data_IF_105805170796
#
_entry.id   IF_105805170796
#
_cell.length_a   1.000
_cell.length_b   1.000
_cell.length_c   1.000
_cell.angle_alpha   90.00
_cell.angle_beta   90.00
_cell.angle_gamma   90.00
#
_symmetry.space_group_name_H-M   'P 1'
#
loop_
_entity.id
_entity.type
_entity.pdbx_description
1 polymer ?
#
# COMPACT_ATOMS: atom_id res chain seq x y z
N UNK A 1 -29.36 -48.81 -30.26
CA UNK A 1 -28.35 -48.63 -29.18
C UNK A 1 -27.36 -47.55 -29.34
N UNK A 2 -27.85 -46.36 -29.24
CA UNK A 2 -26.26 -45.52 -28.64
C UNK A 2 -26.32 -45.33 -27.37
N UNK A 3 -24.65 -45.87 -27.05
CA UNK A 3 -24.18 -45.50 -25.65
C UNK A 3 -23.21 -44.18 -25.44
N UNK A 4 -24.68 -43.37 -24.75
CA UNK A 4 -24.06 -42.06 -24.35
C UNK A 4 -22.36 -42.22 -23.38
N UNK A 5 -21.69 -42.03 -24.17
CA UNK A 5 -20.10 -41.63 -22.98
C UNK A 5 -20.51 -40.63 -22.30
N UNK A 6 -20.91 -40.79 -20.94
CA UNK A 6 -20.87 -39.66 -20.02
C UNK A 6 -19.18 -39.59 -19.39
N UNK A 7 -18.96 -38.13 -19.66
CA UNK A 7 -17.12 -38.02 -19.32
C UNK A 7 -17.24 -37.12 -18.00
N UNK A 8 -17.00 -37.82 -17.15
CA UNK A 8 -16.97 -37.39 -15.89
C UNK A 8 -15.71 -36.47 -15.83
N UNK A 9 -15.59 -34.95 -16.02
CA UNK A 9 -14.55 -34.19 -16.10
C UNK A 9 -14.65 -34.50 -13.89
N UNK A 10 -13.72 -35.17 -13.77
CA UNK A 10 -12.43 -34.99 -12.30
C UNK A 10 -12.07 -33.77 -12.21
N UNK A 11 -12.87 -32.51 -11.82
CA UNK A 11 -12.07 -31.69 -10.79
C UNK A 11 -10.94 -31.60 -9.88
N UNK A 12 -10.00 -31.52 -11.09
CA UNK A 12 -8.44 -32.32 -10.33
C UNK A 12 -8.23 -31.06 -9.55
N UNK A 13 -8.34 -31.26 -8.23
CA UNK A 13 -8.16 -30.46 -7.25
C UNK A 13 -6.85 -29.99 -6.84
N UNK A 14 -6.39 -28.94 -7.19
CA UNK A 14 -4.89 -28.78 -6.64
C UNK A 14 -4.07 -28.54 -5.05
N UNK A 15 -3.18 -29.36 -5.39
CA UNK A 15 -2.82 -30.13 -3.72
C UNK A 15 -1.85 -29.15 -3.35
N UNK A 16 -1.64 -27.83 -3.56
CA UNK A 16 -0.88 -26.88 -3.05
C UNK A 16 -1.52 -25.77 -3.08
N UNK A 17 -1.89 -24.58 -1.83
CA UNK A 17 -2.88 -23.51 -1.54
C UNK A 17 -1.92 -22.49 -2.13
N UNK A 18 -2.64 -21.93 -2.85
CA UNK A 18 -1.69 -20.81 -3.79
C UNK A 18 -2.46 -19.21 -2.71
N UNK A 19 -1.38 -18.26 -2.18
CA UNK A 19 -1.78 -17.47 -1.09
C UNK A 19 -1.35 -15.90 -2.33
N UNK A 20 -2.58 -15.03 -2.62
CA UNK A 20 -1.64 -13.58 -3.16
C UNK A 20 -2.13 -12.15 -2.56
N UNK A 21 -1.90 -11.37 -2.46
CA UNK A 21 -2.23 -9.75 -2.21
C UNK A 21 -0.99 -9.40 -1.31
N UNK A 22 -1.68 -8.73 -0.29
CA UNK A 22 -0.97 -7.48 0.68
C UNK A 22 0.44 -7.95 0.99
N UNK A 23 1.57 -7.03 0.45
CA UNK A 23 3.05 -6.76 0.99
C UNK A 23 3.05 -6.43 2.51
N UNK A 24 2.08 -6.15 3.11
CA UNK A 24 2.32 -5.68 4.38
C UNK A 24 1.90 -7.48 5.31
N UNK A 25 1.29 -7.68 4.79
CA UNK A 25 0.55 -9.63 5.13
C UNK A 25 1.92 -10.31 4.73
N UNK A 26 2.45 -9.98 3.79
CA UNK A 26 3.41 -11.07 2.89
C UNK A 26 4.33 -11.92 3.92
N UNK A 27 4.56 -10.97 4.93
CA UNK A 27 5.98 -11.74 5.87
C UNK A 27 5.73 -12.68 7.02
N UNK A 28 4.41 -12.50 7.47
CA UNK A 28 3.95 -13.17 8.76
C UNK A 28 3.32 -14.24 7.76
N UNK A 29 2.36 -14.10 6.85
CA UNK A 29 1.88 -15.39 5.63
C UNK A 29 2.93 -15.91 5.20
N UNK A 30 4.29 -15.84 5.47
CA UNK A 30 5.63 -16.85 4.88
C UNK A 30 5.91 -17.16 6.05
N UNK A 31 5.81 -16.88 7.29
CA UNK A 31 6.05 -17.87 8.62
C UNK A 31 5.35 -18.95 8.84
N UNK A 32 3.76 -18.35 8.73
CA UNK A 32 2.84 -19.52 8.69
C UNK A 32 2.42 -20.31 7.56
N UNK A 33 2.95 -20.18 6.22
CA UNK A 33 2.87 -21.27 5.89
C UNK A 33 3.91 -22.38 5.69
N UNK A 34 5.37 -21.75 6.01
CA UNK A 34 6.84 -22.11 6.54
C UNK A 34 6.56 -23.64 7.64
N UNK A 35 5.73 -22.94 8.72
CA UNK A 35 5.49 -23.57 9.84
C UNK A 35 4.35 -24.33 9.05
N UNK A 36 2.98 -24.40 8.39
CA UNK A 36 1.89 -25.34 7.57
C UNK A 36 2.62 -26.51 7.13
N UNK A 37 3.72 -25.97 6.11
CA UNK A 37 4.50 -27.08 5.11
C UNK A 37 5.46 -27.68 6.26
N UNK A 38 6.01 -27.76 7.35
CA UNK A 38 6.79 -28.22 8.30
C UNK A 38 5.65 -29.51 8.71
N UNK A 39 4.57 -28.99 8.92
CA UNK A 39 4.09 -30.16 9.60
C UNK A 39 3.95 -31.44 8.60
N UNK A 40 4.47 -31.29 7.66
CA UNK A 40 4.43 -32.90 6.66
C UNK A 40 2.62 -33.06 6.48
N UNK A 41 2.00 -32.69 6.53
CA UNK A 41 0.81 -33.15 6.10
C UNK A 41 0.29 -32.56 4.78
N UNK A 42 1.10 -31.15 4.64
CA UNK A 42 0.35 -30.97 3.33
C UNK A 42 1.61 -29.72 2.49
N UNK A 43 1.45 -29.55 1.48
CA UNK A 43 2.44 -28.74 0.50
C UNK A 43 2.81 -27.31 1.26
N UNK A 44 3.76 -27.07 1.81
CA UNK A 44 3.85 -25.19 1.79
C UNK A 44 3.53 -24.53 1.13
N UNK A 45 2.63 -23.59 1.09
CA UNK A 45 1.50 -22.90 0.04
C UNK A 45 2.57 -21.81 -0.14
N UNK A 46 2.10 -21.78 -1.71
CA UNK A 46 3.03 -20.49 -2.27
C UNK A 46 2.40 -19.19 -2.32
N UNK A 47 3.10 -18.09 -1.93
CA UNK A 47 2.71 -16.81 -1.15
C UNK A 47 3.46 -15.81 -2.56
N UNK A 48 2.44 -14.99 -2.88
CA UNK A 48 2.64 -13.95 -3.78
C UNK A 48 2.65 -12.25 -3.51
N UNK A 49 3.42 -11.33 -3.09
CA UNK A 49 3.48 -10.36 -2.67
C UNK A 49 2.79 -9.41 -3.96
N UNK A 50 1.42 -9.20 -4.96
CA UNK A 50 0.71 -8.44 -5.45
C UNK A 50 0.05 -7.17 -4.96
N UNK A 51 0.46 -7.34 -3.74
CA UNK A 51 -0.40 -6.05 -3.34
C UNK A 51 -1.96 -5.96 -2.76
N UNK A 52 -3.03 -5.70 -1.79
CA UNK A 52 -4.47 -6.13 -1.56
C UNK A 52 -4.92 -5.66 -2.83
N UNK A 53 -4.71 -4.36 -3.49
CA UNK A 53 -5.51 -4.60 -4.46
C UNK A 53 -5.37 -5.49 -5.75
N UNK A 54 -4.41 -6.33 -6.58
CA UNK A 54 -4.07 -7.18 -6.82
C UNK A 54 -4.32 -8.05 -6.54
N UNK A 55 -3.95 -8.31 -5.27
CA UNK A 55 -4.56 -10.17 -4.60
C UNK A 55 -6.03 -10.08 -4.63
N UNK A 56 -7.25 -8.99 -4.53
CA UNK A 56 -8.64 -8.81 -5.06
C UNK A 56 -9.19 -9.39 -6.20
N UNK A 57 -8.26 -8.35 -6.86
CA UNK A 57 -8.52 -8.61 -8.62
C UNK A 57 -8.14 -10.00 -8.93
N UNK A 58 -7.55 -10.54 -8.50
CA UNK A 58 -6.89 -12.00 -8.70
C UNK A 58 -7.83 -13.11 -8.27
N UNK A 59 -8.01 -13.06 -6.97
CA UNK A 59 -9.28 -13.65 -6.06
C UNK A 59 -10.64 -13.64 -6.29
N UNK A 60 -11.00 -12.71 -7.16
CA UNK A 60 -12.09 -12.14 -7.22
C UNK A 60 -12.29 -12.64 -9.14
N UNK A 61 -10.97 -13.10 -9.66
CA UNK A 61 -11.31 -12.99 -11.02
C UNK A 61 -12.31 -14.53 -11.41
N UNK A 62 -12.35 -15.76 -10.76
CA UNK A 62 -13.07 -16.76 -10.59
C UNK A 62 -12.75 -17.82 -9.38
N UNK A 63 -13.24 -18.99 -9.64
CA UNK A 63 -13.33 -20.30 -8.81
C UNK A 63 -12.34 -21.19 -9.32
N UNK A 64 -11.67 -22.22 -8.86
CA UNK A 64 -10.94 -23.19 -9.55
C UNK A 64 -9.03 -23.58 -9.60
N UNK A 65 -8.45 -24.30 -10.12
CA UNK A 65 -6.81 -24.38 -9.40
C UNK A 65 -6.30 -23.42 -10.30
N UNK A 66 -6.99 -22.52 -11.53
CA UNK A 66 -6.20 -21.40 -12.34
C UNK A 66 -6.11 -20.03 -11.78
N UNK A 67 -6.90 -19.78 -10.39
CA UNK A 67 -7.30 -19.09 -9.24
C UNK A 67 -6.69 -19.32 -8.27
N UNK A 68 -6.40 -18.04 -7.08
CA UNK A 68 -5.54 -18.05 -5.62
C UNK A 68 -6.93 -18.47 -4.75
N UNK A 69 -6.36 -19.15 -3.77
CA UNK A 69 -7.47 -19.95 -2.65
C UNK A 69 -7.54 -19.10 -1.67
N UNK A 70 -6.79 -18.33 -1.43
CA UNK A 70 -6.70 -17.05 -0.44
C UNK A 70 -6.00 -15.56 -1.21
N UNK A 71 -6.89 -14.97 -0.68
CA UNK A 71 -5.95 -13.36 -0.99
C UNK A 71 -5.73 -12.43 0.81
N UNK A 72 -4.46 -12.14 0.89
CA UNK A 72 -4.06 -11.28 1.90
C UNK A 72 -4.67 -9.98 1.69
N UNK A 73 -4.96 -9.06 2.51
CA UNK A 73 -5.33 -8.00 2.66
C UNK A 73 -4.81 -7.11 4.04
N UNK A 74 -4.68 -6.04 3.80
CA UNK A 74 -4.09 -4.71 4.37
C UNK A 74 -5.22 -3.65 5.07
N UNK A 75 -6.56 -4.11 4.57
CA UNK A 75 -7.76 -3.94 4.43
C UNK A 75 -9.11 -3.96 4.01
N UNK A 76 -10.41 -4.39 4.67
CA UNK A 76 -11.24 -4.75 4.02
C UNK A 76 -11.92 -4.95 2.74
N UNK A 77 -12.16 -5.69 2.17
CA UNK A 77 -13.08 -5.98 0.68
C UNK A 77 -13.42 -4.69 0.47
N UNK A 78 -13.06 -4.10 -0.71
CA UNK A 78 -14.09 -3.00 -1.09
C UNK A 78 -15.88 -3.54 -1.74
N UNK A 79 -17.27 -2.48 -2.10
CA UNK A 79 -17.86 -2.74 -2.86
C UNK A 79 -17.68 -3.31 -4.05
N UNK A 80 -16.79 -2.60 -4.88
CA UNK A 80 -16.57 -2.61 -6.56
C UNK A 80 -15.64 -4.17 -6.26
N UNK A 81 -14.78 -4.49 -5.43
CA UNK A 81 -13.88 -5.89 -5.16
C UNK A 81 -15.37 -6.66 -5.11
N UNK A 82 -15.74 -6.69 -4.35
CA UNK A 82 -16.97 -7.72 -3.95
C UNK A 82 -17.99 -7.80 -5.39
N UNK A 83 -18.22 -6.58 -5.59
CA UNK A 83 -18.93 -6.70 -6.94
C UNK A 83 -18.09 -7.54 -7.83
N UNK A 84 -17.02 -7.12 -8.28
CA UNK A 84 -16.48 -8.68 -9.18
C UNK A 84 -16.25 -9.66 -8.73
N UNK A 85 -16.23 -10.46 -7.27
CA UNK A 85 -16.22 -11.22 -6.65
C UNK A 85 -17.43 -12.09 -7.68
N UNK A 86 -18.53 -11.60 -6.89
CA UNK A 86 -19.89 -11.66 -7.37
C UNK A 86 -20.17 -12.04 -8.71
N UNK A 87 -19.86 -10.79 -9.28
CA UNK A 87 -19.80 -11.55 -10.96
C UNK A 87 -19.34 -12.77 -11.54
N UNK A 88 -18.24 -13.12 -11.02
CA UNK A 88 -17.13 -14.18 -11.23
C UNK A 88 -17.76 -15.70 -10.45
N UNK A 89 -18.49 -15.38 -9.52
CA UNK A 89 -18.66 -16.64 -9.51
C UNK A 89 -18.19 -16.93 -8.05
N UNK A 90 -17.35 -15.90 -7.36
CA UNK A 90 -16.28 -16.09 -6.29
C UNK A 90 -17.54 -15.30 -5.17
N UNK A 91 -18.13 -16.70 -4.64
CA UNK A 91 -19.36 -16.19 -3.28
C UNK A 91 -18.78 -16.80 -2.18
N UNK A 92 -19.32 -17.06 -0.56
CA UNK A 92 -18.88 -16.97 0.33
C UNK A 92 -18.15 -16.37 0.99
N UNK A 93 -17.53 -15.40 0.28
CA UNK A 93 -16.27 -14.82 0.73
C UNK A 93 -16.05 -14.93 2.60
N UNK A 94 -15.22 -15.41 3.01
CA UNK A 94 -14.96 -15.88 4.89
C UNK A 94 -13.61 -14.61 4.84
N UNK A 95 -13.51 -13.66 5.61
CA UNK A 95 -12.66 -12.51 6.20
C UNK A 95 -12.65 -12.97 7.55
N UNK A 96 -11.10 -12.88 7.53
CA UNK A 96 -10.54 -13.51 8.64
C UNK A 96 -9.56 -12.51 9.38
N UNK A 97 -9.65 -11.43 10.56
CA UNK A 97 -8.64 -10.72 10.48
C UNK A 97 -7.93 -11.07 11.81
N UNK A 98 -6.50 -10.94 11.32
CA UNK A 98 -5.05 -11.57 11.82
C UNK A 98 -4.52 -10.55 12.98
N UNK A 99 -5.16 -9.42 12.77
CA UNK A 99 -4.67 -8.66 13.27
C UNK A 99 -4.48 -7.24 12.51
N UNK A 100 -4.06 -5.90 13.67
CA UNK A 100 -4.20 -4.70 12.67
C UNK A 100 -2.74 -3.90 12.48
N UNK A 101 -2.03 -3.66 11.18
CA UNK A 101 -0.99 -3.25 10.66
C UNK A 101 -0.44 -1.53 10.98
N UNK A 102 0.08 -0.70 11.32
CA UNK A 102 0.32 0.85 11.03
C UNK A 102 0.98 0.92 9.48
N UNK A 103 1.36 2.14 8.91
CA UNK A 103 1.48 2.31 7.85
C UNK A 103 3.26 3.61 9.07
N UNK A 104 4.32 3.41 8.11
CA UNK A 104 5.22 4.23 8.72
C UNK A 104 6.10 5.31 7.38
N UNK A 105 6.09 6.16 7.93
CA UNK A 105 6.88 7.31 7.06
C UNK A 105 8.12 7.57 7.84
N UNK A 106 9.12 6.85 6.75
CA UNK A 106 10.85 6.62 7.64
C UNK A 106 11.67 7.05 6.71
N UNK A 107 13.21 7.22 7.15
CA UNK A 107 14.13 7.61 6.47
C UNK A 107 15.51 6.66 7.08
N UNK A 108 16.42 7.19 6.75
CA UNK A 108 17.98 6.53 7.01
C UNK A 108 18.17 7.27 8.66
N UNK A 109 18.91 6.21 9.44
CA UNK A 109 18.77 6.04 10.73
C UNK A 109 20.44 7.49 10.68
N UNK A 110 20.92 7.37 9.81
CA UNK A 110 21.84 8.57 9.33
C UNK A 110 21.91 9.76 9.64
N UNK A 111 20.52 10.22 9.03
CA UNK A 111 19.42 10.88 8.53
C UNK A 111 19.15 12.06 9.74
N UNK A 112 19.55 13.34 9.85
CA UNK A 112 18.97 13.99 11.03
C UNK A 112 17.82 13.03 11.42
N UNK A 113 16.81 13.66 12.67
CA UNK A 113 14.95 13.87 12.55
C UNK A 113 14.30 14.64 12.10
N UNK A 114 13.25 13.86 11.38
CA UNK A 114 12.00 15.03 10.64
C UNK A 114 10.86 14.61 11.49
N UNK A 115 10.27 15.74 11.24
CA UNK A 115 8.74 16.16 11.34
C UNK A 115 8.34 16.54 10.27
N UNK A 116 7.08 16.52 9.66
CA UNK A 116 6.06 17.12 8.26
C UNK A 116 4.80 16.88 9.05
N UNK A 117 4.00 17.89 8.69
CA UNK A 117 2.52 18.27 8.88
C UNK A 117 2.19 17.38 7.50
N UNK A 118 0.56 16.66 7.40
CA UNK A 118 0.12 16.20 6.56
C UNK A 118 0.15 17.10 5.15
N UNK A 119 -0.04 18.35 5.57
CA UNK A 119 -0.26 19.37 4.53
C UNK A 119 1.42 19.65 3.32
N UNK A 120 2.41 19.66 4.14
CA UNK A 120 3.80 19.44 3.90
C UNK A 120 3.74 18.29 3.04
N UNK A 121 3.07 17.37 2.99
CA UNK A 121 3.64 15.97 2.89
C UNK A 121 2.49 15.79 1.33
N UNK A 122 1.46 16.55 1.83
CA UNK A 122 0.66 16.79 0.47
C UNK A 122 0.95 17.54 -0.43
N UNK A 123 2.27 18.73 0.16
CA UNK A 123 2.63 19.62 -0.84
C UNK A 123 3.62 19.13 -1.55
N UNK A 124 4.19 17.79 -1.24
CA UNK A 124 5.29 17.41 -1.45
C UNK A 124 5.63 16.34 -2.59
N UNK A 125 3.89 15.56 -2.16
CA UNK A 125 3.60 14.41 -2.88
C UNK A 125 2.09 14.82 -4.06
N UNK A 126 1.46 15.73 -3.84
CA UNK A 126 0.17 15.62 -4.82
C UNK A 126 0.59 16.43 -6.28
N UNK A 127 -0.33 15.60 -7.65
CA UNK A 127 0.00 16.08 -8.72
C UNK A 127 0.03 17.17 -9.22
N UNK A 128 -1.52 17.82 -8.49
CA UNK A 128 -1.80 19.27 -8.79
C UNK A 128 -2.07 19.91 -7.61
N UNK A 129 -1.29 21.04 -7.11
CA UNK A 129 -1.13 22.20 -5.73
C UNK A 129 -2.05 23.51 -6.18
N UNK A 130 -2.55 24.30 -4.87
CA UNK A 130 -3.12 25.34 -4.72
C UNK A 130 -1.66 26.57 -4.60
N UNK A 131 -2.07 26.99 -5.54
CA UNK A 131 -0.48 28.70 -5.38
C UNK A 131 -1.45 29.80 -5.69
N UNK A 132 -1.50 30.56 -4.51
CA UNK A 132 -2.28 32.04 -4.67
C UNK A 132 -3.89 31.55 -5.30
N UNK A 133 -4.82 30.62 -5.01
CA UNK A 133 -5.94 30.59 -5.27
C UNK A 133 -6.08 29.87 -6.38
N UNK A 134 -4.94 29.48 -7.29
CA UNK A 134 -4.62 28.82 -9.06
C UNK A 134 -4.56 27.17 -8.42
N UNK A 135 -5.13 26.36 -9.25
CA UNK A 135 -4.70 25.15 -9.36
C UNK A 135 -3.50 25.04 -10.28
N UNK A 136 -2.64 24.77 -9.73
CA UNK A 136 -1.55 24.02 -10.52
C UNK A 136 -0.66 23.05 -10.74
N UNK A 137 0.30 22.27 -11.93
CA UNK A 137 1.20 21.50 -11.57
C UNK A 137 1.91 21.68 -10.06
N UNK A 138 2.34 20.23 -9.53
CA UNK A 138 3.42 20.68 -8.38
C UNK A 138 4.36 21.48 -9.14
N UNK A 139 5.11 22.76 -8.22
CA UNK A 139 6.12 22.89 -8.37
C UNK A 139 7.31 23.11 -7.50
N UNK A 140 6.87 21.96 -6.43
CA UNK A 140 7.70 22.23 -5.42
C UNK A 140 9.00 21.20 -5.49
N UNK A 141 10.02 21.30 -5.76
CA UNK A 141 11.16 20.40 -5.78
C UNK A 141 12.01 20.29 -4.55
N UNK A 142 12.40 21.34 -4.07
CA UNK A 142 12.94 21.50 -2.40
C UNK A 142 11.72 21.16 -1.25
N UNK A 143 12.46 20.81 -0.36
CA UNK A 143 11.09 20.95 0.99
C UNK A 143 11.18 22.47 0.98
N UNK A 144 12.69 22.88 0.87
CA UNK A 144 12.28 24.43 1.18
C UNK A 144 11.62 25.16 0.71
N UNK A 145 11.20 24.79 -0.75
CA UNK A 145 9.97 25.24 -1.65
C UNK A 145 8.68 25.50 -0.86
N UNK A 146 8.22 24.61 0.02
CA UNK A 146 7.25 23.85 0.16
C UNK A 146 7.08 24.90 1.77
N UNK A 147 8.04 24.92 2.52
CA UNK A 147 8.31 26.04 3.60
C UNK A 147 9.94 26.05 4.29
N UNK A 148 10.02 27.18 4.03
CA UNK A 148 11.28 27.65 4.56
C UNK A 148 11.99 27.09 5.57
N UNK A 149 11.21 26.55 6.63
CA UNK A 149 11.98 26.10 7.86
C UNK A 149 12.66 24.63 7.79
N UNK A 150 12.07 24.06 6.36
CA UNK A 150 12.43 23.02 5.75
C UNK A 150 13.76 22.69 5.20
N UNK A 151 14.20 21.20 5.13
CA UNK A 151 15.90 21.36 4.70
C UNK A 151 15.91 22.05 3.53
N UNK A 152 17.12 22.47 2.74
CA UNK A 152 16.80 22.76 1.23
C UNK A 152 17.02 21.78 0.46
N UNK A 153 16.91 20.70 0.74
CA UNK A 153 17.01 19.07 0.00
C UNK A 153 15.83 18.95 -0.99
N UNK A 154 16.88 18.08 -1.94
CA UNK A 154 15.65 17.47 -2.76
C UNK A 154 14.31 16.58 -2.14
N UNK A 155 12.83 16.86 -2.82
CA UNK A 155 12.24 15.52 -1.85
C UNK A 155 12.42 14.48 -3.06
N UNK A 156 12.55 13.50 -2.20
CA UNK A 156 12.95 12.20 -2.67
C UNK A 156 12.01 11.04 -1.64
N UNK A 157 10.73 10.62 -2.31
CA UNK A 157 10.00 9.55 -1.46
C UNK A 157 9.60 8.84 -2.46
N UNK A 158 9.92 7.20 -1.78
CA UNK A 158 9.49 6.19 -2.14
C UNK A 158 8.02 5.78 -1.61
N UNK A 159 7.12 5.64 -2.32
CA UNK A 159 5.72 5.16 -2.18
C UNK A 159 5.25 4.06 -3.27
N UNK A 160 4.65 3.01 -2.11
CA UNK A 160 4.14 1.81 -3.01
C UNK A 160 3.60 2.10 -4.05
N UNK A 161 2.85 0.93 -4.69
CA UNK A 161 2.31 1.28 -6.17
C UNK A 161 0.59 1.21 -5.75
N UNK A 162 -0.09 1.96 -6.58
CA UNK A 162 -1.55 1.92 -6.40
C UNK A 162 -2.45 1.27 -6.26
N UNK A 163 -1.96 -0.24 -6.19
CA UNK A 163 -2.53 -1.56 -5.57
C UNK A 163 -2.32 -1.87 -4.23
N UNK A 164 -1.76 -1.18 -3.70
CA UNK A 164 -0.98 -1.47 -2.43
C UNK A 164 -2.26 -0.90 -1.52
N UNK A 165 -2.16 -1.65 -0.24
CA UNK A 165 -2.75 -1.34 0.42
C UNK A 165 -2.33 -0.62 1.55
N UNK A 166 -0.63 -0.11 1.40
CA UNK A 166 -0.58 0.64 2.44
C UNK A 166 -0.72 2.54 1.94
N UNK A 167 -0.78 2.29 0.38
CA UNK A 167 -1.15 3.17 -0.83
C UNK A 167 -1.97 3.61 -0.40
N UNK A 168 -3.03 3.06 -0.02
CA UNK A 168 -4.67 3.48 0.12
C UNK A 168 -5.02 4.06 1.21
N UNK A 169 -4.29 3.32 2.38
CA UNK A 169 -4.25 3.54 3.89
C UNK A 169 -3.61 5.63 4.00
N UNK A 170 -2.23 5.68 2.97
CA UNK A 170 -1.69 6.88 2.89
C UNK A 170 -2.46 7.65 2.52
N UNK A 171 -3.31 7.47 1.46
CA UNK A 171 -4.06 8.59 0.58
C UNK A 171 -5.05 8.71 0.99
N UNK A 172 -5.93 7.72 2.23
CA UNK A 172 -6.43 8.31 3.23
C UNK A 172 -6.43 8.95 4.29
N UNK A 173 -5.61 8.93 4.48
CA UNK A 173 -4.85 9.52 6.57
C UNK A 173 -3.84 10.54 6.17
N UNK A 174 -3.37 10.58 5.12
CA UNK A 174 -2.36 12.12 4.57
C UNK A 174 -2.77 12.98 3.64
N UNK A 175 -2.75 12.17 2.60
CA UNK A 175 -3.39 12.82 1.13
C UNK A 175 -4.25 13.81 1.37
N UNK A 176 -5.48 12.71 1.81
CA UNK A 176 -6.86 13.53 1.65
C UNK A 176 -6.95 14.52 3.04
N UNK A 177 -6.23 14.03 4.21
CA UNK A 177 -6.56 15.11 5.28
C UNK A 177 -5.43 16.33 5.27
N UNK A 178 -4.52 15.82 4.69
CA UNK A 178 -3.44 17.37 4.16
C UNK A 178 -3.62 18.04 3.31
N UNK A 179 -4.43 17.40 2.28
CA UNK A 179 -5.22 18.42 0.80
C UNK A 179 -5.90 19.63 1.55
N UNK A 180 -5.72 21.00 1.46
CA UNK A 180 -5.95 22.10 1.77
C UNK A 180 -7.36 22.35 1.37
N UNK A 181 -7.96 23.55 2.34
CA UNK A 181 -9.37 23.86 2.09
C UNK A 181 -9.37 24.61 1.11
N UNK A 182 -7.95 25.58 0.73
CA UNK A 182 -7.82 25.96 -0.74
C UNK A 182 -8.11 24.96 -1.96
N UNK A 183 -6.90 23.83 -1.81
CA UNK A 183 -6.88 23.40 -2.87
C UNK A 183 -7.90 22.40 -2.94
N UNK A 184 -8.65 21.97 -1.89
CA UNK A 184 -10.01 21.61 -2.43
C UNK A 184 -11.54 22.13 -3.10
N UNK A 185 -11.46 23.28 -2.74
CA UNK A 185 -11.97 24.32 -3.53
C UNK A 185 -11.41 24.31 -5.03
N UNK A 186 -10.48 24.73 -5.15
CA UNK A 186 -9.54 24.42 -6.49
C UNK A 186 -9.82 23.66 -7.32
N UNK A 187 -9.97 22.21 -6.68
CA UNK A 187 -10.24 21.15 -7.71
C UNK A 187 -12.08 20.86 -7.71
N UNK A 188 -12.83 21.11 -6.91
CA UNK A 188 -14.08 21.27 -7.38
C UNK A 188 -14.56 22.57 -8.38
N UNK A 189 -13.75 23.37 -8.24
CA UNK A 189 -14.23 24.80 -9.35
C UNK A 189 -13.76 24.20 -10.56
N UNK A 190 -12.82 23.32 -10.44
CA UNK A 190 -11.78 22.40 -11.99
C UNK A 190 -12.76 21.64 -12.23
N UNK A 191 -13.91 21.03 -11.54
CA UNK A 191 -15.09 20.29 -12.17
C UNK A 191 -14.18 18.95 -11.82
N UNK A 192 -13.36 18.39 -10.67
CA UNK A 192 -12.71 17.86 -10.37
C UNK A 192 -13.23 16.77 -9.19
N UNK A 193 -13.33 15.76 -8.91
CA UNK A 193 -13.75 15.34 -7.78
C UNK A 193 -12.31 15.30 -6.81
N UNK A 194 -12.45 16.20 -5.41
CA UNK A 194 -11.75 16.73 -4.80
C UNK A 194 -11.15 15.43 -4.04
N UNK A 195 -12.09 14.41 -3.08
CA UNK A 195 -11.20 13.36 -2.58
C UNK A 195 -10.17 12.39 -3.81
N UNK A 196 -10.33 12.01 -5.26
CA UNK A 196 -10.21 11.87 -5.85
C UNK A 196 -8.43 12.47 -5.99
N UNK A 197 -8.67 13.49 -6.82
CA UNK A 197 -8.23 14.55 -7.09
C UNK A 197 -6.58 15.32 -5.99
N UNK A 198 -6.99 15.19 -4.81
CA UNK A 198 -6.43 14.84 -3.34
C UNK A 198 -4.95 13.71 -3.67
N UNK A 199 -5.35 12.54 -3.63
CA UNK A 199 -5.16 11.44 -3.74
C UNK A 199 -3.79 10.96 -5.13
N UNK A 200 -4.17 12.04 -6.00
CA UNK A 200 -3.33 11.61 -7.01
C UNK A 200 -1.76 12.22 -6.89
N UNK A 201 -0.92 11.34 -7.06
CA UNK A 201 0.47 11.73 -6.77
C UNK A 201 1.29 12.34 -7.97
N UNK A 202 1.76 13.12 -7.59
CA UNK A 202 3.05 14.02 -9.19
C UNK A 202 3.74 12.42 -9.77
N UNK A 203 3.99 12.72 -10.81
CA UNK A 203 4.58 11.39 -11.80
C UNK A 203 6.25 12.01 -12.39
N UNK A 204 6.53 13.22 -11.08
CA UNK A 204 7.61 13.93 -12.17
C UNK A 204 9.29 13.41 -11.57
N UNK A 205 8.99 11.93 -10.76
CA UNK A 205 9.92 11.08 -10.46
C UNK A 205 11.01 11.27 -8.80
N UNK A 206 9.71 12.57 -8.26
CA UNK A 206 10.15 12.73 -7.04
C UNK A 206 9.47 11.88 -5.87
N UNK A 207 7.84 11.69 -6.47
CA UNK A 207 7.66 10.27 -6.03
C UNK A 207 7.86 9.42 -6.58
N UNK A 208 8.88 8.08 -6.08
CA UNK A 208 9.01 7.16 -6.64
C UNK A 208 8.18 6.02 -6.30
N UNK A 209 7.74 5.55 -7.44
CA UNK A 209 7.04 4.53 -7.31
C UNK A 209 7.80 3.19 -6.80
N UNK A 210 8.09 2.12 -5.87
CA UNK A 210 8.98 1.25 -5.50
C UNK A 210 8.47 -0.14 -5.86
N UNK A 211 7.63 -0.35 -6.03
CA UNK A 211 6.45 -1.85 -6.69
C UNK A 211 5.88 -2.21 -4.78
N UNK A 212 6.01 -3.53 -4.90
CA UNK A 212 5.12 -4.23 -3.91
C UNK A 212 5.78 -4.41 -2.42
N UNK A 213 7.43 -4.65 -3.03
CA UNK A 213 7.97 -4.96 -2.05
C UNK A 213 9.02 -3.64 -1.36
N UNK A 214 8.36 -3.85 0.10
CA UNK A 214 8.74 -2.66 0.63
C UNK A 214 10.25 -3.16 1.46
N UNK A 215 10.77 -4.07 1.41
CA UNK A 215 11.97 -4.47 1.70
C UNK A 215 13.24 -3.33 0.50
N UNK A 216 12.79 -3.26 -0.64
CA UNK A 216 13.64 -2.65 -1.69
C UNK A 216 12.85 -1.07 -1.08
N UNK A 217 12.54 -0.29 -0.47
CA UNK A 217 12.29 0.95 0.22
C UNK A 217 13.15 1.26 1.36
N UNK A 218 13.45 0.25 2.24
CA UNK A 218 14.40 -0.39 3.28
C UNK A 218 15.36 0.26 2.79
N UNK A 219 16.09 -0.99 1.84
CA UNK A 219 17.88 -0.81 1.30
C UNK A 219 17.81 0.62 0.58
N UNK A 220 16.89 1.20 -0.15
CA UNK A 220 17.13 2.52 -0.86
C UNK A 220 17.14 3.55 0.40
N UNK A 221 16.46 3.60 1.60
CA UNK A 221 15.75 4.30 2.49
C UNK A 221 17.66 4.58 3.66
N UNK A 222 18.21 3.56 3.45
CA UNK A 222 19.18 2.57 4.14
C UNK A 222 20.82 3.34 3.20
N UNK A 223 20.77 3.66 1.84
CA UNK A 223 21.95 3.96 1.14
C UNK A 223 21.60 5.70 0.89
N UNK A 224 20.47 5.97 0.83
CA UNK A 224 20.39 7.37 0.80
C UNK A 224 19.54 8.13 2.23
N UNK A 225 20.62 8.41 2.71
CA UNK A 225 19.59 9.65 3.86
C UNK A 225 19.03 10.81 3.97
N UNK A 226 18.60 11.20 2.42
CA UNK A 226 17.88 12.57 1.86
C UNK A 226 16.57 12.06 1.61
N UNK A 227 16.76 10.60 1.21
CA UNK A 227 15.10 9.61 1.08
C UNK A 227 14.28 9.34 1.84
N UNK A 228 13.32 9.56 1.60
CA UNK A 228 12.01 9.10 2.51
C UNK A 228 11.44 7.77 2.06
N UNK A 229 10.72 7.00 2.52
CA UNK A 229 9.97 6.14 2.60
C UNK A 229 8.76 5.79 3.37
N UNK A 230 7.49 5.27 2.33
CA UNK A 230 6.85 4.79 3.14
C UNK A 230 6.23 3.22 2.84
N UNK A 231 5.79 2.15 4.30
CA UNK A 231 5.38 0.62 4.05
C UNK A 231 5.40 0.79 5.59
N UNK A 232 4.68 -0.70 5.73
CA UNK A 232 4.22 -0.70 6.78
C UNK A 232 5.07 -1.22 7.81
N UNK A 233 4.37 -0.61 9.22
CA UNK A 233 5.36 -0.55 10.66
C UNK A 233 5.73 -1.79 10.86
N UNK A 234 5.64 -2.91 10.56
CA UNK A 234 6.30 -4.15 10.87
C UNK A 234 7.71 -4.02 9.80
N UNK A 235 7.94 -3.42 8.91
CA UNK A 235 9.43 -3.13 8.05
C UNK A 235 10.22 -2.11 8.74
N UNK A 236 9.71 -1.30 9.57
CA UNK A 236 10.36 -0.51 10.45
C UNK A 236 10.87 -1.32 11.43
N UNK A 237 10.27 -1.65 12.26
CA UNK A 237 10.40 -2.34 13.55
C UNK A 237 11.55 -3.78 13.27
N UNK A 238 11.70 -4.31 12.10
CA UNK A 238 12.29 -5.29 11.86
C UNK A 238 13.91 -4.89 11.48
N UNK A 239 14.11 -3.62 11.05
CA UNK A 239 15.33 -2.51 10.06
C UNK A 239 15.52 -1.70 10.70
N UNK A 240 15.20 -1.32 12.09
CA UNK A 240 15.71 -0.18 13.59
C UNK A 240 17.16 0.06 13.22
N UNK A 241 17.66 -1.27 13.09
CA UNK A 241 19.27 -0.79 12.76
C UNK A 241 19.76 0.23 11.75
N UNK A 242 18.63 -0.06 10.72
CA UNK A 242 19.12 0.73 8.93
C UNK A 242 18.01 2.40 8.84
N UNK A 243 17.03 1.88 9.52
CA UNK A 243 15.89 3.03 9.16
C UNK A 243 15.29 3.72 10.70
N UNK A 244 14.75 5.00 10.49
CA UNK A 244 14.04 5.69 11.39
C UNK A 244 12.82 5.80 11.30
N UNK A 245 12.02 6.27 12.37
CA UNK A 245 10.41 7.02 12.11
C UNK A 245 10.86 8.43 11.80
N UNK A 246 10.13 8.71 11.09
CA UNK A 246 9.56 10.67 10.50
C UNK A 246 8.23 10.59 11.67
N UNK A 247 8.38 11.65 12.40
CA UNK A 247 7.44 12.27 12.61
C UNK A 247 6.35 12.77 11.98
N UNK A 248 5.16 12.85 11.95
CA UNK A 248 3.51 13.04 11.11
C UNK A 248 2.97 14.28 12.00
N UNK A 249 2.68 15.41 12.02
CA UNK A 249 2.27 15.80 13.23
C UNK A 249 2.83 16.06 14.40
N UNK A 250 4.01 15.16 14.62
CA UNK A 250 4.85 15.16 16.01
C UNK A 250 4.62 13.84 16.31
N UNK A 251 3.71 12.95 15.36
CA UNK A 251 3.84 11.64 16.09
C UNK A 251 4.75 10.67 15.25
N UNK A 252 5.27 10.45 16.04
CA UNK A 252 5.76 8.84 15.56
C UNK A 252 5.52 7.76 15.58
N UNK A 253 5.36 6.81 14.78
CA UNK A 253 4.45 5.55 14.14
C UNK A 253 4.46 4.61 15.90
N UNK A 254 4.15 3.94 16.93
CA UNK A 254 4.05 3.05 17.98
C UNK A 254 3.27 1.83 17.78
N UNK A 255 3.66 0.86 18.57
CA UNK A 255 2.25 -0.36 19.02
C UNK A 255 0.93 0.24 19.34
N UNK A 256 1.26 1.25 20.10
CA UNK A 256 -0.24 2.01 21.23
C UNK A 256 -0.62 2.78 20.26
N UNK A 257 -0.28 3.48 19.30
CA UNK A 257 -1.09 4.44 18.37
C UNK A 257 -1.31 3.65 16.84
N UNK A 258 -1.14 1.96 17.11
CA UNK A 258 -2.10 1.20 16.09
C UNK A 258 -2.60 0.61 16.75
N UNK A 259 -3.22 0.05 17.73
CA UNK A 259 -3.93 -0.04 18.45
C UNK A 259 -5.45 0.82 19.20
N UNK A 260 -5.30 1.87 18.91
CA UNK A 260 -5.87 3.47 19.31
C UNK A 260 -7.09 3.75 17.81
#
# INVERSE_FOLDING_TARGET
VVAALVMTTYASARDQIKIVGSSTVYPYATVVAEKFGKSGKFKTPVIESTGTGGGMKLFCAGVGTNHPDITNASRAIKPKEKALCDKNGVKDIIEIVVGNDGISFAHSVKAKDANFTKEQLWRALAHDVDVNGKLVANPYKKWSDIDKSLPNKAIKIMVPPPTSGTRDAWNSLVMGKGCSKAAKAAYKAAGKKAKKACAKLREDGLAIEAGENDTLIVNKLSADPDMFGLFGYSYLIANKDKIKATAVNGVKPSLKGIQD
#
